data_IF_470457163136
#
_entry.id   IF_470457163136
#
_cell.length_a   1.000
_cell.length_b   1.000
_cell.length_c   1.000
_cell.angle_alpha   90.00
_cell.angle_beta   90.00
_cell.angle_gamma   90.00
#
_symmetry.space_group_name_H-M   'P 1'
#
loop_
_entity.id
_entity.type
_entity.pdbx_description
1 polymer ?
#
# COMPACT_ATOMS: atom_id res chain seq x y z
N UNK A 1 -60.09 20.26 -52.13
CA UNK A 1 -58.53 20.30 -52.78
C UNK A 1 -57.83 20.54 -52.16
N UNK A 2 -57.03 19.98 -50.61
CA UNK A 2 -56.26 19.93 -49.47
C UNK A 2 -54.67 19.52 -49.67
N UNK A 3 -53.71 20.19 -50.00
CA UNK A 3 -52.49 19.80 -49.86
C UNK A 3 -51.66 19.59 -48.23
N UNK A 4 -51.81 18.59 -48.21
CA UNK A 4 -51.33 17.58 -46.67
C UNK A 4 -49.40 18.22 -46.84
N UNK A 5 -48.96 19.14 -46.51
CA UNK A 5 -47.29 19.08 -46.11
C UNK A 5 -46.91 18.46 -45.31
N UNK A 6 -46.20 17.06 -45.41
CA UNK A 6 -45.37 16.61 -44.40
C UNK A 6 -44.10 17.11 -44.16
N UNK A 7 -43.81 17.21 -42.98
CA UNK A 7 -42.65 17.91 -42.36
C UNK A 7 -41.68 16.38 -41.93
N UNK A 8 -40.61 16.06 -42.16
CA UNK A 8 -39.78 15.48 -41.92
C UNK A 8 -38.98 15.73 -41.04
N UNK A 9 -38.71 15.17 -39.97
CA UNK A 9 -37.74 15.61 -39.04
C UNK A 9 -36.45 14.86 -39.17
N UNK A 10 -35.28 15.31 -39.58
CA UNK A 10 -34.13 15.17 -39.35
C UNK A 10 -33.76 14.80 -37.91
N UNK A 11 -33.57 13.43 -37.52
CA UNK A 11 -32.77 12.70 -36.19
C UNK A 11 -31.99 12.48 -36.19
N UNK A 12 -30.60 14.26 -36.21
CA UNK A 12 -29.25 13.48 -35.74
C UNK A 12 -28.83 13.09 -34.89
N UNK A 13 -28.14 12.18 -35.03
CA UNK A 13 -27.89 10.46 -34.15
C UNK A 13 -26.27 11.62 -33.94
N UNK A 14 -25.74 11.96 -32.54
CA UNK A 14 -24.63 12.37 -32.34
C UNK A 14 -24.31 10.85 -31.58
N UNK A 15 -23.24 10.33 -32.22
CA UNK A 15 -22.26 9.22 -32.00
C UNK A 15 -21.40 10.05 -31.12
N UNK A 16 -21.10 10.52 -29.56
CA UNK A 16 -20.17 10.38 -28.70
C UNK A 16 -19.07 9.42 -28.46
N UNK A 17 -18.15 9.35 -29.13
CA UNK A 17 -17.03 8.89 -28.78
C UNK A 17 -16.48 8.38 -27.87
N UNK A 18 -17.03 7.35 -26.64
CA UNK A 18 -16.30 7.25 -25.26
C UNK A 18 -14.87 6.73 -25.39
N UNK A 19 -14.16 7.95 -24.90
CA UNK A 19 -12.59 7.63 -25.35
C UNK A 19 -12.43 6.58 -24.44
N UNK A 20 -11.83 5.10 -24.12
CA UNK A 20 -11.31 3.79 -23.60
C UNK A 20 -10.47 4.70 -22.59
N UNK A 21 -11.46 4.21 -21.30
CA UNK A 21 -11.02 5.18 -19.93
C UNK A 21 -9.84 3.63 -19.47
N UNK A 22 -8.59 3.15 -20.55
CA UNK A 22 -7.75 2.13 -19.85
C UNK A 22 -6.47 2.23 -20.60
N UNK A 23 -6.05 3.48 -20.58
CA UNK A 23 -4.50 3.75 -21.21
C UNK A 23 -3.58 4.40 -20.39
N UNK A 24 -3.53 4.49 -18.87
CA UNK A 24 -3.03 5.28 -18.04
C UNK A 24 -1.88 4.17 -17.42
N UNK A 25 -1.57 2.84 -17.38
CA UNK A 25 -1.21 1.58 -16.61
C UNK A 25 0.06 1.10 -17.48
N UNK A 26 -0.02 1.68 -18.54
CA UNK A 26 1.45 0.98 -19.88
C UNK A 26 2.30 1.86 -19.23
N UNK A 27 2.35 2.88 -18.76
CA UNK A 27 3.39 3.89 -19.15
C UNK A 27 4.76 3.52 -17.92
N UNK A 28 4.27 3.01 -16.80
CA UNK A 28 4.89 2.51 -15.49
C UNK A 28 6.48 1.85 -15.66
N UNK A 29 7.38 2.38 -16.18
CA UNK A 29 8.81 2.34 -16.20
C UNK A 29 9.66 1.85 -15.29
N UNK A 30 9.61 2.27 -14.00
CA UNK A 30 10.34 2.20 -12.54
C UNK A 30 9.59 3.31 -11.21
N UNK A 31 9.53 2.58 -9.89
CA UNK A 31 9.06 2.94 -8.88
C UNK A 31 10.32 3.58 -8.23
N UNK A 32 10.54 4.52 -7.07
CA UNK A 32 11.63 5.14 -6.29
C UNK A 32 10.64 4.52 -5.03
N UNK A 33 11.68 3.21 -4.33
CA UNK A 33 11.44 2.44 -3.43
C UNK A 33 11.61 2.79 -1.97
N UNK A 34 12.89 3.71 -2.30
CA UNK A 34 14.01 4.19 -0.74
C UNK A 34 14.04 5.62 -1.16
N UNK A 35 13.93 6.38 -0.38
CA UNK A 35 14.89 7.43 -0.08
C UNK A 35 15.60 8.02 0.82
N UNK A 36 16.82 8.02 0.92
CA UNK A 36 17.78 8.83 1.44
C UNK A 36 18.09 10.27 1.74
N UNK A 37 17.30 11.21 2.47
CA UNK A 37 17.30 12.31 1.93
C UNK A 37 18.91 12.70 1.95
N UNK A 38 20.02 12.93 2.91
CA UNK A 38 20.49 13.10 3.05
C UNK A 38 20.79 15.09 3.50
N UNK A 39 21.46 16.03 3.01
CA UNK A 39 21.54 17.24 2.97
C UNK A 39 21.08 17.58 1.53
N UNK A 40 20.71 16.70 0.37
CA UNK A 40 20.67 17.04 -0.34
C UNK A 40 18.99 16.75 -0.70
N UNK A 41 18.50 15.85 -1.75
CA UNK A 41 16.97 16.16 -2.15
C UNK A 41 17.07 15.27 -3.48
N UNK A 42 16.35 14.64 -3.56
CA UNK A 42 15.93 14.10 -5.39
C UNK A 42 15.18 14.85 -6.12
N UNK A 43 14.98 14.74 -7.20
CA UNK A 43 14.04 15.53 -7.98
C UNK A 43 14.11 14.55 -9.22
N UNK A 44 12.59 15.01 -9.94
CA UNK A 44 11.76 14.31 -11.25
C UNK A 44 12.04 15.39 -11.96
N UNK A 45 12.14 14.94 -13.22
CA UNK A 45 11.49 15.42 -14.43
C UNK A 45 11.20 14.79 -15.53
N UNK A 46 9.94 15.27 -16.10
CA UNK A 46 9.41 14.60 -17.53
C UNK A 46 9.84 14.91 -18.88
N UNK A 47 10.27 13.87 -18.97
CA UNK A 47 9.94 14.16 -21.03
C UNK A 47 9.74 15.53 -21.26
N UNK A 48 10.73 16.29 -22.33
CA UNK A 48 10.21 17.55 -22.77
C UNK A 48 10.12 18.65 -21.72
N UNK A 49 10.00 18.46 -20.11
CA UNK A 49 10.02 19.39 -19.48
C UNK A 49 11.13 20.33 -18.89
N UNK A 50 11.02 21.92 -19.07
CA UNK A 50 12.80 21.63 -18.51
C UNK A 50 12.91 21.97 -17.01
N UNK A 51 12.10 21.53 -16.12
CA UNK A 51 11.89 21.92 -14.91
C UNK A 51 12.01 20.75 -13.71
N UNK A 52 13.20 20.22 -12.74
CA UNK A 52 13.03 19.81 -12.10
C UNK A 52 11.91 19.77 -10.44
N UNK A 53 11.11 18.70 -10.00
CA UNK A 53 10.45 19.10 -9.15
C UNK A 53 10.79 18.00 -7.54
N UNK A 54 10.68 18.05 -6.62
CA UNK A 54 10.83 17.18 -5.77
C UNK A 54 10.44 15.98 -6.03
N UNK A 55 10.86 14.60 -5.79
CA UNK A 55 10.44 13.26 -5.89
C UNK A 55 10.24 13.20 -4.37
N UNK A 56 9.11 12.49 -4.06
CA UNK A 56 8.72 11.97 -2.72
C UNK A 56 8.73 10.17 -3.01
N UNK A 57 8.58 9.60 -1.58
CA UNK A 57 9.02 7.84 -1.52
C UNK A 57 7.92 7.82 -2.23
N UNK A 58 7.58 6.15 -2.92
CA UNK A 58 6.90 5.48 -4.02
C UNK A 58 6.65 6.14 -5.14
N UNK A 59 7.05 7.23 -5.56
CA UNK A 59 6.45 7.74 -6.78
C UNK A 59 6.92 6.85 -8.05
N UNK A 60 5.96 6.95 -8.59
CA UNK A 60 5.85 6.18 -9.95
C UNK A 60 6.71 7.04 -11.15
N UNK A 61 7.44 5.97 -11.71
CA UNK A 61 8.24 7.22 -13.02
C UNK A 61 7.77 6.34 -14.10
N UNK A 62 7.58 6.91 -15.15
CA UNK A 62 7.40 6.94 -16.44
C UNK A 62 8.48 6.49 -17.46
N UNK A 63 8.47 5.94 -18.34
CA UNK A 63 9.76 5.44 -19.22
C UNK A 63 9.75 6.97 -19.60
N UNK A 64 11.28 7.63 -19.79
CA UNK A 64 11.87 8.83 -20.64
C UNK A 64 11.75 9.80 -19.60
N UNK A 65 11.53 9.69 -17.90
CA UNK A 65 11.42 10.67 -16.66
C UNK A 65 12.85 10.81 -16.72
N UNK A 66 13.59 11.54 -15.99
CA UNK A 66 14.37 11.22 -15.30
C UNK A 66 15.04 11.58 -13.84
N UNK A 67 15.56 11.52 -13.40
CA UNK A 67 15.78 11.43 -12.01
C UNK A 67 17.44 12.13 -11.42
N UNK A 68 17.26 13.17 -10.30
CA UNK A 68 18.34 13.34 -9.90
C UNK A 68 18.40 13.05 -8.87
N UNK A 69 19.71 12.94 -8.02
CA UNK A 69 20.11 13.29 -6.41
C UNK A 69 21.10 14.35 -6.63
N UNK A 70 20.57 15.31 -5.19
CA UNK A 70 22.07 16.29 -5.18
C UNK A 70 22.35 16.01 -4.28
N UNK A 71 23.40 16.90 -4.12
CA UNK A 71 24.49 16.81 -2.84
C UNK A 71 25.13 14.83 -1.88
N UNK A 72 24.41 14.36 -0.73
CA UNK A 72 24.49 13.61 -0.65
C UNK A 72 23.15 12.74 -0.61
N UNK A 73 22.11 13.10 -0.85
CA UNK A 73 21.07 12.36 -1.50
C UNK A 73 20.80 11.55 -2.34
N UNK A 74 20.27 9.99 -1.70
CA UNK A 74 20.09 8.67 -2.51
C UNK A 74 18.45 8.38 -2.85
N UNK A 75 18.83 7.89 -4.09
CA UNK A 75 17.19 6.92 -4.18
C UNK A 75 17.17 5.89 -4.73
N UNK A 76 16.65 4.50 -4.35
CA UNK A 76 16.46 3.38 -4.94
C UNK A 76 15.47 3.58 -5.59
N UNK A 77 15.88 2.63 -6.96
CA UNK A 77 14.68 2.55 -7.96
C UNK A 77 14.57 0.78 -8.40
N UNK A 78 13.08 0.34 -8.13
CA UNK A 78 12.56 -1.25 -8.79
C UNK A 78 12.97 -0.26 -10.21
N UNK A 79 13.25 -1.13 -10.94
CA UNK A 79 12.46 -0.94 -12.49
C UNK A 79 11.72 -2.35 -13.01
N UNK A 80 10.76 -1.66 -13.39
CA UNK A 80 9.94 -2.64 -14.33
C UNK A 80 10.71 -3.46 -15.28
N UNK A 81 10.42 -4.60 -15.31
CA UNK A 81 10.57 -5.93 -16.39
C UNK A 81 11.83 -5.96 -16.27
N UNK A 82 12.76 -5.96 -15.73
CA UNK A 82 14.70 -5.41 -15.35
C UNK A 82 14.63 -6.07 -13.77
N UNK A 83 15.80 -7.27 -13.55
CA UNK A 83 16.11 -7.82 -11.90
C UNK A 83 16.85 -6.91 -11.29
N UNK A 84 16.43 -6.61 -10.52
CA UNK A 84 17.42 -5.97 -9.22
C UNK A 84 17.21 -4.33 -9.35
N UNK A 85 17.89 -3.65 -8.32
CA UNK A 85 17.61 -1.78 -8.33
C UNK A 85 18.42 -1.30 -8.49
N UNK A 86 18.34 0.25 -8.96
CA UNK A 86 19.09 0.87 -9.38
C UNK A 86 19.62 2.49 -7.99
N UNK A 87 20.30 2.30 -7.43
CA UNK A 87 21.06 3.15 -6.70
C UNK A 87 21.22 4.62 -7.53
N UNK A 88 20.80 5.61 -7.38
CA UNK A 88 20.62 6.78 -8.28
C UNK A 88 21.56 7.59 -6.77
N UNK A 89 22.19 8.64 -6.95
CA UNK A 89 23.00 9.57 -6.56
C UNK A 89 23.57 10.41 -6.85
N UNK A 90 24.12 11.40 -6.49
CA UNK A 90 25.00 12.39 -7.28
C UNK A 90 26.11 11.42 -8.74
N UNK A 91 26.80 10.78 -8.52
CA UNK A 91 27.57 10.01 -9.32
C UNK A 91 26.77 9.48 -10.65
N UNK A 92 25.42 9.13 -10.39
CA UNK A 92 24.69 8.37 -11.33
C UNK A 92 23.91 9.34 -11.70
N UNK A 93 23.51 10.55 -11.63
CA UNK A 93 22.55 11.43 -11.87
C UNK A 93 22.85 12.34 -13.05
N UNK A 94 22.23 12.50 -14.14
CA UNK A 94 20.63 11.82 -14.10
C UNK A 94 20.48 11.17 -14.35
N UNK A 95 19.69 10.02 -13.78
CA UNK A 95 19.13 8.58 -14.23
C UNK A 95 17.93 8.77 -14.74
N UNK A 96 18.07 8.56 -16.41
CA UNK A 96 17.04 8.38 -17.13
C UNK A 96 16.32 6.78 -17.22
N UNK A 97 14.72 7.03 -17.15
CA UNK A 97 13.97 5.41 -17.27
C UNK A 97 13.84 4.89 -18.39
N UNK A 98 14.34 3.75 -19.03
CA UNK A 98 14.33 3.20 -19.69
C UNK A 98 13.53 2.28 -20.09
N UNK A 99 12.67 2.10 -21.07
CA UNK A 99 11.58 1.06 -21.50
C UNK A 99 12.48 -0.38 -20.84
N UNK A 100 11.50 -1.54 -20.65
CA UNK A 100 11.81 -2.91 -19.83
C UNK A 100 12.13 -3.49 -21.42
N UNK A 101 13.42 -4.35 -21.49
CA UNK A 101 13.22 -5.31 -22.63
C UNK A 101 12.37 -6.38 -22.47
N UNK A 102 11.91 -6.50 -23.94
CA UNK A 102 11.14 -7.59 -24.48
C UNK A 102 10.95 -9.11 -24.10
N UNK A 103 11.35 -8.91 -22.19
CA UNK A 103 11.16 -10.50 -22.27
C UNK A 103 10.52 -11.16 -22.11
N UNK A 104 9.68 -12.33 -22.45
CA UNK A 104 8.64 -12.82 -22.12
C UNK A 104 8.25 -13.90 -21.02
N UNK A 105 9.78 -14.29 -20.12
CA UNK A 105 9.33 -15.04 -19.45
C UNK A 105 9.40 -13.85 -17.90
N UNK A 106 9.87 -12.51 -18.05
CA UNK A 106 9.59 -11.81 -16.79
C UNK A 106 8.52 -10.88 -17.23
N UNK A 107 7.74 -11.58 -18.44
CA UNK A 107 6.50 -10.24 -18.45
C UNK A 107 5.36 -10.84 -17.36
N UNK A 108 5.35 -12.37 -16.74
CA UNK A 108 4.49 -12.53 -15.81
C UNK A 108 4.44 -11.84 -14.75
N UNK A 109 5.87 -11.92 -14.31
CA UNK A 109 6.47 -11.16 -13.01
C UNK A 109 6.37 -9.46 -13.25
N UNK A 110 6.37 -9.25 -14.19
CA UNK A 110 6.66 -7.90 -14.40
C UNK A 110 4.89 -7.53 -14.75
N UNK A 111 3.84 -8.11 -14.77
CA UNK A 111 2.78 -7.70 -14.75
C UNK A 111 1.93 -7.73 -13.20
N UNK A 112 2.77 -8.47 -12.40
CA UNK A 112 2.51 -8.77 -10.88
C UNK A 112 3.24 -7.46 -10.16
N UNK A 113 4.36 -7.21 -10.62
CA UNK A 113 5.23 -5.88 -10.30
C UNK A 113 4.28 -4.37 -10.46
N UNK A 114 4.02 -4.27 -11.90
CA UNK A 114 3.13 -3.70 -12.81
C UNK A 114 1.74 -3.24 -11.93
N UNK A 115 0.94 -3.96 -11.31
CA UNK A 115 -0.19 -4.26 -10.71
C UNK A 115 0.22 -4.14 -9.11
N UNK A 116 1.41 -3.57 -8.67
CA UNK A 116 1.97 -3.58 -7.14
C UNK A 116 2.49 -2.15 -7.43
N UNK A 117 3.42 -1.46 -8.76
CA UNK A 117 3.17 -0.16 -8.75
C UNK A 117 2.17 0.72 -8.95
N UNK A 118 1.46 0.19 -9.85
CA UNK A 118 0.24 0.45 -10.32
C UNK A 118 -0.67 1.15 -8.97
N UNK A 119 -0.93 0.16 -8.24
CA UNK A 119 -1.64 0.13 -6.63
C UNK A 119 -1.04 1.61 -5.85
N UNK A 120 0.28 1.16 -5.66
CA UNK A 120 1.22 2.48 -4.71
C UNK A 120 1.30 3.85 -6.23
N UNK A 121 0.88 3.65 -6.84
CA UNK A 121 1.28 5.17 -7.95
C UNK A 121 -0.56 6.03 -7.89
N UNK A 122 -1.07 4.78 -8.00
CA UNK A 122 -3.00 5.23 -7.92
C UNK A 122 -3.48 5.67 -6.67
N UNK A 123 -2.87 5.96 -5.94
CA UNK A 123 -3.53 6.59 -4.69
C UNK A 123 -2.94 8.21 -4.82
N UNK A 124 -3.78 9.10 -5.07
CA UNK A 124 -3.52 10.39 -5.42
C UNK A 124 -3.02 10.94 -3.61
N UNK A 125 -1.95 10.97 -3.19
CA UNK A 125 -1.37 11.86 -1.96
C UNK A 125 -2.04 13.35 -1.88
N UNK A 126 -4.11 12.99 -1.28
CA UNK A 126 -3.89 14.43 -0.72
C UNK A 126 -3.49 14.51 0.54
N UNK A 127 -2.03 15.85 -0.01
CA UNK A 127 -1.62 15.76 1.49
C UNK A 127 -2.57 16.53 2.58
N UNK A 128 -3.08 15.42 3.22
CA UNK A 128 -3.76 15.43 4.52
C UNK A 128 -3.83 17.36 5.04
N UNK A 129 -4.88 17.99 4.50
CA UNK A 129 -5.16 19.43 5.36
C UNK A 129 -4.60 19.35 6.49
N UNK A 130 -3.92 20.23 7.16
CA UNK A 130 -3.47 20.29 9.03
C UNK A 130 -5.02 20.28 9.91
N UNK A 131 -5.51 19.14 10.20
CA UNK A 131 -6.44 19.77 11.22
C UNK A 131 -5.70 19.67 12.04
N UNK A 132 -6.28 21.41 12.86
CA UNK A 132 -5.74 21.95 13.81
C UNK A 132 -6.17 20.58 14.41
N UNK A 133 -5.75 20.04 15.37
CA UNK A 133 -6.14 19.12 17.14
C UNK A 133 -5.90 19.76 17.77
N UNK A 134 -7.09 20.58 17.81
CA UNK A 134 -7.49 21.47 18.96
C UNK A 134 -7.95 20.05 20.30
N UNK A 135 -6.82 19.69 20.88
CA UNK A 135 -7.12 19.28 22.25
C UNK A 135 -7.08 17.70 22.20
N UNK A 136 -6.29 17.12 22.47
CA UNK A 136 -5.39 15.51 23.32
C UNK A 136 -6.93 14.64 23.54
N UNK A 137 -8.18 14.67 22.81
CA UNK A 137 -8.89 14.13 23.52
C UNK A 137 -8.52 12.32 23.38
N UNK A 138 -8.52 11.64 24.31
CA UNK A 138 -7.92 10.66 24.67
C UNK A 138 -8.34 9.54 23.48
N UNK A 139 -7.73 8.84 22.91
CA UNK A 139 -7.64 7.97 21.46
C UNK A 139 -8.87 6.57 21.85
N UNK A 140 -10.01 6.95 20.96
CA UNK A 140 -11.07 5.28 21.43
C UNK A 140 -10.25 4.34 21.12
N UNK A 141 -10.40 3.59 21.94
CA UNK A 141 -9.80 1.81 20.84
C UNK A 141 -9.64 1.63 20.01
N UNK A 142 -9.57 1.33 19.37
CA UNK A 142 -9.49 0.90 17.58
C UNK A 142 -8.43 -0.69 17.40
N UNK A 143 -9.26 -1.41 16.76
CA UNK A 143 -8.49 -2.76 16.21
C UNK A 143 -7.93 -1.59 15.08
N UNK A 144 -6.38 -2.60 14.94
CA UNK A 144 -5.48 -2.25 13.60
C UNK A 144 -5.20 -3.26 12.83
N UNK A 145 -5.41 -4.60 12.89
CA UNK A 145 -5.14 -5.74 12.33
C UNK A 145 -5.90 -6.58 12.99
N UNK A 146 -6.78 -7.84 12.28
CA UNK A 146 -7.18 -7.70 10.63
C UNK A 146 -7.54 -6.73 10.52
N UNK A 147 -7.84 -6.04 9.38
CA UNK A 147 -8.82 -4.53 8.84
C UNK A 147 -9.05 -4.82 7.61
N UNK A 148 -9.81 -4.60 6.95
CA UNK A 148 -10.26 -4.01 5.65
C UNK A 148 -9.74 -5.58 4.13
N UNK A 149 -10.37 -6.83 4.58
CA UNK A 149 -10.35 -7.81 3.45
C UNK A 149 -9.98 -8.85 4.30
N UNK A 150 -9.71 -10.19 3.25
CA UNK A 150 -9.15 -11.53 2.82
C UNK A 150 -7.83 -11.68 3.63
N UNK A 151 -7.44 -12.34 4.96
CA UNK A 151 -6.35 -12.56 5.48
C UNK A 151 -5.87 -14.50 5.24
N UNK A 152 -4.56 -14.25 5.15
CA UNK A 152 -3.75 -15.71 5.31
C UNK A 152 -4.07 -16.30 6.75
N UNK A 153 -4.41 -17.55 6.44
CA UNK A 153 -4.83 -18.24 7.91
C UNK A 153 -2.97 -18.41 8.85
N UNK A 154 -2.02 -17.98 8.23
CA UNK A 154 -0.91 -18.26 8.91
C UNK A 154 -0.19 -17.34 9.68
N UNK A 155 0.15 -17.49 11.11
CA UNK A 155 0.51 -16.06 11.53
C UNK A 155 0.08 -15.19 11.84
N UNK A 156 -1.59 -15.49 11.99
CA UNK A 156 -2.30 -14.08 12.50
C UNK A 156 -2.49 -13.72 13.64
N UNK A 157 -2.35 -12.61 13.85
CA UNK A 157 -2.24 -11.28 14.79
C UNK A 157 -3.05 -10.71 14.99
N UNK A 158 -3.73 -10.90 16.20
CA UNK A 158 -4.75 -9.81 16.59
C UNK A 158 -4.11 -8.45 16.54
N UNK A 159 -4.44 -6.83 16.19
CA UNK A 159 -3.63 -5.55 16.69
C UNK A 159 -4.35 -4.77 16.70
N UNK A 160 -4.25 -4.01 18.12
CA UNK A 160 -5.16 -3.15 18.63
C UNK A 160 -4.40 -1.53 19.58
N UNK A 161 -5.37 -0.33 18.77
CA UNK A 161 -4.03 0.54 19.68
C UNK A 161 -4.89 1.20 21.11
N UNK A 162 -5.31 1.40 21.82
CA UNK A 162 -5.91 1.78 23.43
C UNK A 162 -5.40 2.29 24.33
N UNK A 163 -6.22 2.55 25.51
CA UNK A 163 -5.23 3.45 26.58
C UNK A 163 -4.46 2.75 26.94
N UNK A 164 -3.21 3.12 27.80
CA UNK A 164 -1.76 2.80 28.67
C UNK A 164 -2.79 2.66 29.78
N UNK A 165 -2.20 1.22 30.41
CA UNK A 165 -3.07 0.55 31.40
C UNK A 165 -4.02 0.15 31.36
N UNK A 166 -5.18 0.03 30.41
CA UNK A 166 -5.95 -0.45 30.19
C UNK A 166 -6.13 -2.18 30.36
N UNK A 167 -7.44 -2.96 30.67
CA UNK A 167 -7.26 -4.32 30.16
C UNK A 167 -8.53 -4.43 29.28
N UNK A 168 -8.01 -5.47 28.05
CA UNK A 168 -8.96 -5.86 27.25
C UNK A 168 -9.68 -6.76 27.12
N UNK A 169 -10.25 -7.12 26.11
CA UNK A 169 -11.22 -8.73 25.84
C UNK A 169 -11.17 -8.57 24.39
N UNK A 170 -10.65 -9.67 23.88
CA UNK A 170 -10.94 -9.94 22.32
C UNK A 170 -11.72 -10.98 22.50
N UNK A 171 -13.05 -10.99 20.94
CA UNK A 171 -13.68 -12.15 21.07
C UNK A 171 -13.58 -12.30 19.28
N UNK A 172 -13.50 -13.53 18.56
CA UNK A 172 -13.81 -14.22 17.76
C UNK A 172 -15.19 -14.65 17.72
N UNK A 173 -15.73 -14.20 16.68
CA UNK A 173 -17.08 -14.77 15.77
C UNK A 173 -17.05 -15.20 14.95
N UNK A 174 -17.34 -16.78 14.69
CA UNK A 174 -17.82 -17.26 13.45
C UNK A 174 -19.16 -17.56 13.38
N UNK A 175 -19.84 -17.69 12.20
CA UNK A 175 -21.27 -17.80 12.22
C UNK A 175 -21.55 -18.62 12.98
N UNK A 176 -21.16 -19.72 13.32
CA UNK A 176 -21.72 -21.02 14.65
C UNK A 176 -21.34 -20.37 15.87
N UNK A 177 -20.81 -19.39 15.90
CA UNK A 177 -20.68 -18.78 17.26
C UNK A 177 -19.32 -18.16 17.34
N UNK A 178 -19.23 -18.35 19.00
CA UNK A 178 -17.73 -17.43 19.47
C UNK A 178 -17.02 -19.10 19.32
N UNK A 179 -15.59 -18.33 18.88
CA UNK A 179 -14.54 -19.64 18.51
C UNK A 179 -13.42 -19.14 19.26
N UNK A 180 -13.06 -17.81 19.62
CA UNK A 180 -12.21 -17.57 20.36
C UNK A 180 -12.57 -16.49 21.87
N UNK A 181 -12.24 -16.93 22.98
CA UNK A 181 -12.37 -15.16 23.87
C UNK A 181 -11.24 -15.05 24.39
N UNK A 182 -10.67 -14.34 25.05
CA UNK A 182 -9.77 -13.76 25.57
C UNK A 182 -9.34 -12.45 26.28
N UNK A 183 -9.54 -12.74 27.81
CA UNK A 183 -9.68 -11.53 28.58
C UNK A 183 -8.58 -10.98 29.00
N UNK A 184 -8.94 -9.63 30.00
CA UNK A 184 -7.83 -9.45 31.09
C UNK A 184 -5.90 -9.48 30.00
N UNK A 185 -6.30 -9.07 28.84
CA UNK A 185 -5.24 -8.47 28.13
C UNK A 185 -4.57 -6.75 28.57
N UNK A 186 -3.21 -6.82 28.36
CA UNK A 186 -2.81 -5.60 28.78
C UNK A 186 -1.88 -5.32 27.64
N UNK A 187 -1.51 -5.74 26.75
CA UNK A 187 -0.92 -5.55 25.56
C UNK A 187 -1.71 -4.61 24.25
N UNK A 188 -1.07 -4.90 23.74
CA UNK A 188 -1.73 -4.40 22.20
C UNK A 188 -1.81 -4.93 20.96
N UNK A 189 -1.46 -6.23 21.25
CA UNK A 189 -1.48 -7.64 20.56
C UNK A 189 -1.70 -8.96 20.89
N UNK A 190 -1.94 -9.62 20.39
CA UNK A 190 -2.52 -10.57 20.80
C UNK A 190 -2.10 -12.59 19.74
N UNK A 191 -1.41 -12.82 19.57
CA UNK A 191 -1.06 -14.00 17.86
C UNK A 191 -2.87 -14.50 18.51
N UNK A 192 -2.74 -15.19 17.05
CA UNK A 192 -3.97 -16.20 16.96
C UNK A 192 -3.29 -17.67 18.21
N UNK A 193 -3.97 -18.08 19.32
CA UNK A 193 -3.30 -18.65 20.18
C UNK A 193 -3.37 -20.31 19.38
N UNK A 194 -2.18 -21.13 19.44
CA UNK A 194 -2.47 -22.74 19.19
C UNK A 194 -3.46 -23.50 20.15
N UNK A 195 -3.62 -23.44 21.11
CA UNK A 195 -4.70 -24.31 21.64
C UNK A 195 -5.95 -23.65 21.35
N UNK A 196 -6.57 -22.59 20.31
CA UNK A 196 -7.83 -22.31 19.69
C UNK A 196 -8.27 -22.84 18.52
N UNK A 197 -9.40 -23.70 18.77
CA UNK A 197 -9.94 -24.22 17.31
C UNK A 197 -9.23 -23.44 15.80
N UNK A 198 -8.73 -24.07 15.38
CA UNK A 198 -8.40 -23.48 13.93
C UNK A 198 -9.44 -22.70 12.90
N UNK A 199 -9.32 -21.92 12.74
CA UNK A 199 -9.44 -20.79 11.49
C UNK A 199 -10.11 -21.78 10.25
N UNK A 200 -11.73 -21.80 9.96
CA UNK A 200 -11.85 -22.45 8.78
C UNK A 200 -11.47 -21.51 7.37
N UNK A 201 -10.64 -22.19 6.75
CA UNK A 201 -10.39 -21.38 4.97
C UNK A 201 -12.15 -21.18 4.34
N UNK A 202 -12.10 -19.46 3.51
CA UNK A 202 -13.21 -19.41 3.04
C UNK A 202 -14.45 -19.13 4.19
N UNK A 203 -14.22 -18.91 5.23
CA UNK A 203 -14.83 -18.49 6.26
C UNK A 203 -15.00 -17.04 6.94
N UNK A 204 -15.89 -16.27 6.90
CA UNK A 204 -15.88 -14.54 7.34
C UNK A 204 -16.01 -14.82 8.82
N UNK A 205 -15.42 -14.01 9.71
CA UNK A 205 -15.45 -13.91 11.21
C UNK A 205 -15.47 -12.07 11.76
N UNK A 206 -15.94 -12.25 12.96
CA UNK A 206 -15.89 -10.85 13.18
C UNK A 206 -14.80 -11.02 14.47
N UNK A 207 -14.00 -9.81 14.53
CA UNK A 207 -13.41 -9.74 15.55
C UNK A 207 -14.18 -8.60 16.09
N UNK A 208 -14.17 -8.80 17.94
CA UNK A 208 -14.40 -7.85 18.95
C UNK A 208 -13.67 -7.53 19.83
N UNK A 209 -13.00 -6.03 20.07
CA UNK A 209 -12.45 -5.58 21.10
C UNK A 209 -13.51 -5.03 22.41
N UNK A 210 -13.26 -5.04 23.37
CA UNK A 210 -13.67 -5.22 24.82
C UNK A 210 -13.21 -3.73 25.57
N UNK A 211 -13.51 -2.93 26.08
CA UNK A 211 -12.35 -2.17 27.71
C UNK A 211 -13.84 -2.39 28.36
N UNK A 212 -13.41 -3.39 29.41
CA UNK A 212 -14.42 -3.49 30.34
C UNK A 212 -15.39 -4.81 30.00
N UNK A 213 -16.98 -4.52 30.32
CA UNK A 213 -17.74 -4.79 29.08
C UNK A 213 -18.66 -3.91 28.27
N UNK A 214 -18.19 -2.94 28.25
CA UNK A 214 -17.80 -2.23 26.80
C UNK A 214 -17.44 -2.72 25.27
N UNK A 215 -18.27 -2.70 24.18
CA UNK A 215 -17.57 -3.39 23.23
C UNK A 215 -17.14 -2.06 22.62
N UNK A 216 -15.86 -2.12 22.17
CA UNK A 216 -15.15 -0.49 21.77
C UNK A 216 -14.77 -0.10 19.98
N UNK A 217 -14.24 -1.72 19.33
CA UNK A 217 -14.50 -1.69 18.34
C UNK A 217 -15.29 -3.01 17.64
N UNK A 218 -15.17 -3.07 16.64
CA UNK A 218 -15.62 -4.38 15.48
C UNK A 218 -15.50 -4.21 14.60
N UNK A 219 -14.40 -5.30 13.71
CA UNK A 219 -14.62 -5.38 12.57
C UNK A 219 -14.46 -6.96 11.65
N UNK A 220 -15.26 -7.17 10.46
CA UNK A 220 -14.59 -8.23 9.77
C UNK A 220 -13.90 -8.73 9.19
N UNK A 221 -13.39 -9.91 8.91
CA UNK A 221 -12.21 -10.48 8.50
C UNK A 221 -12.79 -12.11 7.33
N UNK A 222 -11.76 -12.33 6.58
CA UNK A 222 -12.48 -13.37 6.06
C UNK A 222 -10.63 -13.89 6.25
N UNK A 223 -10.90 -15.38 6.35
CA UNK A 223 -10.03 -15.97 5.81
C UNK A 223 -9.52 -17.02 4.60
N UNK A 224 -8.95 -16.59 3.91
CA UNK A 224 -8.61 -16.88 2.51
C UNK A 224 -9.19 -18.26 2.34
N UNK A 225 -9.29 -19.19 1.24
CA UNK A 225 -9.75 -20.34 0.85
C UNK A 225 -8.00 -20.90 0.73
N UNK A 226 -7.59 -22.24 0.30
CA UNK A 226 -6.50 -22.76 0.32
C UNK A 226 -6.07 -22.39 -1.02
N UNK A 227 -6.80 -23.02 -2.58
CA UNK A 227 -6.51 -22.10 -3.62
C UNK A 227 -6.22 -20.86 -3.73
N UNK A 228 -6.68 -19.67 -2.98
CA UNK A 228 -6.37 -18.14 -3.55
C UNK A 228 -5.25 -18.12 -2.28
N UNK A 229 -4.90 -18.74 -1.23
CA UNK A 229 -3.55 -18.26 -0.60
C UNK A 229 -2.54 -19.48 -1.47
N UNK A 230 -2.49 -20.21 -1.91
CA UNK A 230 -1.68 -20.77 -2.84
C UNK A 230 -1.11 -20.19 -3.69
N UNK A 231 -2.03 -19.60 -4.35
CA UNK A 231 -2.13 -18.30 -5.77
C UNK A 231 -1.26 -17.07 -5.36
N UNK A 232 -1.39 -16.35 -4.43
CA UNK A 232 -0.96 -15.69 -4.02
C UNK A 232 0.32 -15.55 -3.12
N UNK A 233 0.62 -17.22 -2.68
CA UNK A 233 1.83 -17.43 -2.15
C UNK A 233 3.10 -17.68 -3.31
N UNK A 234 2.08 -18.22 -4.88
CA UNK A 234 2.85 -18.39 -5.79
C UNK A 234 3.28 -16.77 -6.44
N UNK A 235 2.44 -15.76 -6.49
CA UNK A 235 3.12 -14.73 -7.45
C UNK A 235 3.97 -13.75 -6.21
N UNK A 236 4.36 -13.85 -4.92
CA UNK A 236 4.77 -13.06 -4.15
C UNK A 236 6.62 -14.02 -4.05
N UNK A 237 6.78 -14.87 -4.70
CA UNK A 237 7.31 -16.15 -5.29
C UNK A 237 8.09 -15.64 -6.32
N UNK A 238 7.43 -15.27 -7.23
CA UNK A 238 7.41 -14.89 -8.28
C UNK A 238 8.18 -13.62 -8.28
N UNK A 239 7.19 -12.89 -7.78
CA UNK A 239 8.08 -10.99 -7.70
C UNK A 239 8.93 -11.01 -6.79
N UNK A 240 9.73 -12.22 -6.32
CA UNK A 240 10.66 -12.18 -5.16
C UNK A 240 12.35 -13.01 -6.25
N UNK A 241 11.87 -13.67 -6.85
CA UNK A 241 12.47 -14.13 -7.81
C UNK A 241 12.94 -13.09 -9.07
N UNK A 242 11.67 -11.95 -9.20
CA UNK A 242 12.46 -11.05 -10.71
C UNK A 242 12.68 -9.80 -9.76
N UNK A 243 13.17 -10.00 -8.36
CA UNK A 243 13.63 -8.59 -7.65
C UNK A 243 14.99 -9.20 -7.54
N UNK A 244 15.43 -10.48 -7.65
CA UNK A 244 16.25 -10.66 -7.16
C UNK A 244 17.21 -10.70 -6.33
N UNK A 245 18.42 -10.89 -5.66
CA UNK A 245 18.71 -10.99 -4.97
C UNK A 245 19.38 -9.73 -3.65
N UNK A 246 20.29 -8.90 -4.98
CA UNK A 246 20.79 -7.84 -4.78
C UNK A 246 19.74 -6.28 -4.10
N UNK A 247 18.43 -6.42 -4.52
CA UNK A 247 17.58 -5.86 -4.13
C UNK A 247 17.08 -5.60 -2.90
N UNK A 248 17.24 -4.11 -1.75
CA UNK A 248 17.39 -3.97 -0.56
C UNK A 248 15.87 -4.44 0.00
N UNK A 249 16.36 -4.93 1.43
CA UNK A 249 14.88 -5.60 2.13
C UNK A 249 13.73 -4.65 2.12
N UNK A 250 14.31 -3.19 2.53
CA UNK A 250 12.81 -2.66 2.33
C UNK A 250 11.94 -1.88 1.16
N UNK A 251 13.31 -1.81 0.15
CA UNK A 251 12.52 -1.76 -1.39
C UNK A 251 11.83 -3.28 -1.81
N UNK A 252 11.89 -4.53 -1.35
CA UNK A 252 11.70 -5.85 -1.57
C UNK A 252 9.88 -5.86 -0.88
N UNK A 253 9.84 -5.01 0.80
CA UNK A 253 9.24 -5.30 1.38
C UNK A 253 8.03 -4.13 0.82
N UNK A 254 8.53 -2.95 0.10
CA UNK A 254 7.27 -2.01 -0.22
C UNK A 254 6.77 -2.54 -1.54
N UNK A 255 7.36 -3.71 -2.31
CA UNK A 255 7.30 -4.58 -3.55
C UNK A 255 5.88 -5.64 -3.38
N UNK A 256 6.63 -6.39 -2.43
CA UNK A 256 5.80 -7.34 -1.83
C UNK A 256 4.33 -7.11 -0.67
N UNK A 257 4.36 -5.43 -0.09
CA UNK A 257 3.41 -5.03 0.31
C UNK A 257 2.35 -4.33 -0.71
N UNK A 258 3.02 -4.07 -1.75
CA UNK A 258 2.38 -3.12 -2.79
C UNK A 258 1.27 -4.27 -3.91
N UNK A 259 2.16 -6.02 -3.52
CA UNK A 259 1.72 -6.69 -4.66
C UNK A 259 0.04 -7.28 -3.66
N UNK A 260 0.51 -7.24 -2.34
CA UNK A 260 -0.52 -7.81 -1.32
C UNK A 260 -1.54 -7.23 -1.71
N UNK A 261 -1.19 -5.92 -1.38
CA UNK A 261 -2.59 -5.23 -1.38
C UNK A 261 -3.42 -4.63 -2.57
N UNK A 262 -2.46 -4.64 -3.87
CA UNK A 262 -3.73 -4.86 -5.06
C UNK A 262 -4.67 -6.31 -5.17
N UNK A 263 -3.89 -7.24 -4.68
CA UNK A 263 -5.25 -8.30 -4.19
C UNK A 263 -6.47 -8.34 -3.27
N UNK A 264 -5.73 -7.12 -2.51
CA UNK A 264 -6.91 -6.71 -1.55
C UNK A 264 -6.23 -7.60 -0.19
N UNK A 265 -5.35 -7.93 0.08
CA UNK A 265 -5.08 -8.73 1.14
C UNK A 265 -3.93 -7.50 1.74
N UNK A 266 -4.71 -6.40 2.55
CA UNK A 266 -3.99 -5.24 3.31
C UNK A 266 -3.84 -5.85 4.67
N UNK A 267 -4.52 -6.63 5.33
CA UNK A 267 -3.99 -6.92 6.68
C UNK A 267 -2.41 -7.85 6.50
N UNK A 268 -2.27 -8.59 5.39
CA UNK A 268 -0.84 -9.10 5.01
C UNK A 268 0.21 -8.16 4.56
N UNK A 269 -0.34 -7.13 3.71
CA UNK A 269 0.73 -6.11 3.23
C UNK A 269 1.40 -5.10 4.38
N UNK A 270 0.32 -4.47 5.50
CA UNK A 270 0.46 -4.36 6.62
C UNK A 270 1.59 -5.03 7.32
N UNK A 271 1.36 -6.41 7.86
CA UNK A 271 2.15 -6.87 8.39
C UNK A 271 3.93 -7.50 7.98
N UNK A 272 3.94 -6.96 6.84
CA UNK A 272 4.79 -6.84 5.48
C UNK A 272 5.99 -5.67 5.96
N UNK A 273 4.84 -4.46 5.60
CA UNK A 273 5.57 -3.06 5.92
C UNK A 273 5.89 -2.73 7.33
N UNK A 274 5.05 -3.31 8.69
CA UNK A 274 5.40 -3.44 10.06
C UNK A 274 6.18 -3.99 10.48
N UNK A 275 6.98 -5.62 9.88
CA UNK A 275 8.43 -6.63 9.98
C UNK A 275 9.19 -5.54 9.24
N UNK A 276 9.40 -5.38 8.19
CA UNK A 276 10.31 -4.09 7.51
C UNK A 276 10.45 -3.19 8.41
N UNK A 277 9.98 -2.29 9.21
CA UNK A 277 9.82 -0.82 9.94
C UNK A 277 11.00 -1.36 11.28
N UNK A 278 10.83 -3.17 11.81
CA UNK A 278 11.15 -3.49 12.68
C UNK A 278 13.08 -3.63 12.35
N UNK A 279 13.40 -3.57 11.18
CA UNK A 279 14.79 -3.38 10.82
C UNK A 279 15.32 -2.04 10.10
N UNK A 280 14.45 -1.26 9.64
CA UNK A 280 14.45 0.02 8.69
C UNK A 280 13.62 0.90 9.11
N UNK A 281 13.84 1.59 10.50
CA UNK A 281 12.62 2.38 11.21
C UNK A 281 12.47 3.82 10.16
N UNK A 282 13.56 4.09 9.91
CA UNK A 282 13.51 5.48 9.16
C UNK A 282 13.55 5.47 7.74
N UNK A 283 12.84 4.45 7.54
CA UNK A 283 12.53 4.44 5.74
C UNK A 283 11.81 5.38 5.63
N UNK A 284 10.89 6.09 4.73
CA UNK A 284 10.30 7.17 4.54
C UNK A 284 9.00 6.31 3.93
N UNK A 285 9.95 5.51 2.71
CA UNK A 285 8.43 4.54 1.71
C UNK A 285 7.56 3.85 2.55
N UNK A 286 8.02 3.08 3.63
CA UNK A 286 7.75 2.21 4.45
C UNK A 286 6.64 2.94 5.49
N UNK A 287 7.08 4.06 5.49
CA UNK A 287 5.94 5.10 6.29
C UNK A 287 4.55 5.26 5.41
N UNK A 288 5.33 6.16 4.32
CA UNK A 288 4.01 6.10 3.41
C UNK A 288 2.93 5.67 3.12
N UNK A 289 3.79 3.85 3.07
CA UNK A 289 2.94 2.89 2.55
C UNK A 289 1.87 2.70 3.71
N UNK A 290 2.94 2.29 5.08
CA UNK A 290 1.52 2.42 6.06
C UNK A 290 0.67 3.45 6.24
N UNK A 291 0.99 4.33 6.10
CA UNK A 291 0.02 5.58 6.02
C UNK A 291 -1.33 5.11 4.34
N UNK A 292 -0.66 5.15 3.57
CA UNK A 292 -2.03 4.22 2.37
C UNK A 292 -2.75 3.11 2.87
N UNK A 293 -1.81 2.10 3.42
CA UNK A 293 -2.90 0.81 4.26
C UNK A 293 -3.41 1.09 5.49
N UNK A 294 -3.33 2.24 6.40
CA UNK A 294 -4.22 2.62 7.52
C UNK A 294 -5.88 3.72 6.08
N UNK A 295 -4.92 4.24 5.67
CA UNK A 295 -6.28 5.42 4.61
C UNK A 295 -7.15 4.19 4.23
N UNK A 296 -6.92 3.18 3.28
CA UNK A 296 -7.97 2.11 2.83
C UNK A 296 -8.64 1.65 3.79
N UNK A 297 -8.06 1.13 5.18
CA UNK A 297 -8.74 0.35 6.27
C UNK A 297 -9.63 1.33 7.09
N UNK A 298 -9.53 2.66 6.85
CA UNK A 298 -10.58 3.58 7.76
C UNK A 298 -10.01 3.82 8.65
N UNK A 299 -8.52 3.83 8.63
CA UNK A 299 -7.75 4.21 9.67
C UNK A 299 -7.12 5.63 9.99
N UNK A 300 -7.96 6.92 9.11
CA UNK A 300 -7.35 8.46 8.92
C UNK A 300 -6.32 8.67 9.58
N UNK A 301 -6.54 8.93 11.06
CA UNK A 301 -5.30 9.24 12.24
C UNK A 301 -4.42 8.62 12.30
N UNK A 302 -4.22 7.06 12.07
CA UNK A 302 -2.92 6.35 11.90
C UNK A 302 -1.72 6.62 10.82
N UNK A 303 -3.19 6.80 9.58
CA UNK A 303 -2.58 6.99 8.43
C UNK A 303 -1.96 8.56 8.29
N UNK A 304 -2.55 9.72 8.92
CA UNK A 304 -1.69 11.04 9.18
C UNK A 304 -0.78 10.89 9.79
N UNK A 305 -0.18 10.39 10.77
CA UNK A 305 0.94 9.77 11.68
C UNK A 305 1.63 9.23 10.88
N UNK A 306 1.31 8.11 10.22
CA UNK A 306 2.47 7.31 9.16
C UNK A 306 3.00 8.62 8.10
N UNK A 307 2.05 8.86 7.48
CA UNK A 307 2.48 10.06 6.20
C UNK A 307 2.99 11.42 7.04
N UNK A 308 3.27 11.85 8.30
CA UNK A 308 3.84 12.83 8.62
C UNK A 308 5.31 12.17 9.06
N UNK A 309 5.35 10.93 9.15
CA UNK A 309 6.68 10.38 9.46
C UNK A 309 7.43 10.15 8.32
N UNK A 310 6.89 9.77 7.49
CA UNK A 310 7.40 9.49 6.11
C UNK A 310 7.82 11.34 5.43
N UNK A 311 6.85 12.43 5.73
CA UNK A 311 7.27 13.26 5.44
C UNK A 311 8.52 13.50 6.02
N UNK A 312 8.70 13.62 7.41
CA UNK A 312 10.24 13.93 8.61
C UNK A 312 11.32 13.24 8.09
N UNK A 313 11.01 12.31 7.58
CA UNK A 313 11.81 11.46 7.38
C UNK A 313 12.81 11.68 5.84
N UNK A 314 11.73 12.21 5.24
CA UNK A 314 11.93 12.41 3.97
C UNK A 314 12.74 13.34 3.06
N UNK A 315 12.18 14.79 4.86
CA UNK A 315 12.89 15.93 4.72
C UNK A 315 13.34 16.64 5.89
N UNK A 316 14.38 16.53 6.25
CA UNK A 316 14.82 16.78 7.77
C UNK A 316 15.36 17.70 7.96
N UNK A 317 15.24 18.79 7.01
CA UNK A 317 15.37 20.18 6.71
C UNK A 317 14.22 20.83 6.99
N UNK A 318 13.41 20.09 6.68
CA UNK A 318 11.95 21.17 6.92
C UNK A 318 11.35 21.11 8.65
N UNK A 319 11.64 22.84 9.12
CA UNK A 319 11.19 22.27 10.59
C UNK A 319 9.82 22.18 11.28
#
# INVERSE_FOLDING_TARGET
>A
MGMRRVTAWLVVVMLTAAAPVGAQTRDIGAMITEIKPGRGRIEVRGPGTPDWRPAGPLLALKVGDSLRATDDAAAVVVLAGRRGSVQVDAARSPFVVTAPPADTKLQKAFLLLEGGLGFLGSNPRETPRPVLSTRSMARPPVILSPRGGPVMSDALTFEWQGYQFARYALRVVAPSGIVLERSGLTGSRLAYPADAPPLVPGTAYTLQLFSGQSRVDEIRFEVVDRPRADDLRRDLREVDQALGPDVPASSRAVMQAGVLASRGFLHDARRVVVAALTTDADQPSLHALLGDLYARTGLPREADEAYEQARALADPARP
#
